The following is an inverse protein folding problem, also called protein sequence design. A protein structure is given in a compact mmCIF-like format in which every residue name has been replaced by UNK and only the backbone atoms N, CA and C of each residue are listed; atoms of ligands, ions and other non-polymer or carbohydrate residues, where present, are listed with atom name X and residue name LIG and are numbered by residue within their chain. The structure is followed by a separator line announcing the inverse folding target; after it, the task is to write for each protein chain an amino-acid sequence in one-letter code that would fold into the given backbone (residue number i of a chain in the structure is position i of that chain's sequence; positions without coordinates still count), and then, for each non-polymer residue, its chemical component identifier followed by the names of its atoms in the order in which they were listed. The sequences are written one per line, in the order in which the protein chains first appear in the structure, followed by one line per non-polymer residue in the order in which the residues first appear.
data_IF_959709222530
#
_entry.id   IF_959709222530
#
_cell.length_a   1.000
_cell.length_b   1.000
_cell.length_c   1.000
_cell.angle_alpha   90.00
_cell.angle_beta   90.00
_cell.angle_gamma   90.00
#
_symmetry.space_group_name_H-M   'P 1'
#
loop_
_entity.id
_entity.type
_entity.pdbx_description
1 polymer ?
#
# COMPACT_ATOMS: atom_id res chain seq x y z
N UNK A 1 -10.71 -0.85 -2.59
CA UNK A 1 -11.75 -2.01 -1.66
C UNK A 1 -13.03 -1.40 -1.55
N UNK A 2 -13.85 -2.96 -1.77
CA UNK A 2 -15.21 -2.32 -1.00
C UNK A 2 -15.32 -2.67 0.65
N UNK A 3 -16.47 -2.61 0.63
CA UNK A 3 -16.37 -2.57 2.37
C UNK A 3 -16.17 -4.51 2.76
N UNK A 4 -16.62 -5.25 1.73
CA UNK A 4 -16.25 -6.88 2.23
C UNK A 4 -14.52 -7.04 2.01
N UNK A 5 -13.62 -6.53 1.54
CA UNK A 5 -11.58 -6.77 1.78
C UNK A 5 -11.70 -5.72 2.78
N UNK A 6 -12.10 -4.81 3.13
CA UNK A 6 -12.01 -3.98 4.31
C UNK A 6 -12.42 -4.81 5.85
N UNK A 7 -13.47 -5.53 5.56
CA UNK A 7 -14.32 -6.11 7.00
C UNK A 7 -12.99 -7.24 7.10
N UNK A 8 -12.92 -8.19 5.49
CA UNK A 8 -11.69 -9.68 6.15
C UNK A 8 -10.65 -8.63 6.69
N UNK A 9 -9.92 -8.04 5.98
CA UNK A 9 -8.21 -7.79 6.96
C UNK A 9 -8.72 -6.68 8.54
N UNK A 10 -9.96 -6.69 8.84
CA UNK A 10 -10.15 -6.29 10.01
C UNK A 10 -10.17 -7.38 11.02
N UNK A 11 -10.99 -8.27 10.20
CA UNK A 11 -11.48 -9.51 11.07
C UNK A 11 -10.32 -10.13 11.21
N UNK A 12 -9.19 -10.72 10.33
CA UNK A 12 -7.99 -11.21 9.98
C UNK A 12 -6.66 -10.65 11.13
N UNK A 13 -7.03 -9.31 11.47
CA UNK A 13 -5.92 -8.45 12.40
C UNK A 13 -6.34 -8.44 13.78
N UNK A 14 -8.11 -8.94 13.74
CA UNK A 14 -8.49 -9.24 15.28
C UNK A 14 -8.78 -10.03 16.01
N UNK A 15 -8.48 -11.29 15.05
CA UNK A 15 -8.41 -12.69 14.99
C UNK A 15 -6.98 -13.10 15.43
N UNK A 16 -6.05 -12.69 14.72
CA UNK A 16 -4.77 -12.48 14.99
C UNK A 16 -4.02 -11.70 16.07
N UNK A 17 -4.52 -10.75 16.24
CA UNK A 17 -3.91 -9.79 17.89
C UNK A 17 -4.78 -10.57 18.63
N UNK A 18 -5.83 -11.39 18.84
CA UNK A 18 -6.52 -12.18 19.76
C UNK A 18 -5.15 -13.46 20.05
N UNK A 19 -5.00 -14.05 18.98
CA UNK A 19 -4.43 -15.28 19.30
C UNK A 19 -2.83 -15.22 19.45
N UNK A 20 -2.51 -13.96 19.40
CA UNK A 20 -0.76 -13.20 19.83
C UNK A 20 -0.83 -13.20 21.23
N UNK A 21 -2.01 -13.23 22.12
CA UNK A 21 -2.24 -13.16 22.87
C UNK A 21 -1.91 -14.17 23.95
N UNK A 22 -2.43 -15.24 23.78
CA UNK A 22 -2.80 -16.47 24.30
C UNK A 22 -1.87 -17.83 24.05
N UNK A 23 -0.78 -17.02 23.19
CA UNK A 23 0.48 -18.31 22.69
C UNK A 23 1.51 -17.55 23.44
N UNK A 24 1.85 -18.10 25.13
CA UNK A 24 2.47 -17.94 25.47
C UNK A 24 4.23 -18.43 25.42
N UNK A 25 4.56 -18.82 24.10
CA UNK A 25 5.57 -18.73 23.26
C UNK A 25 5.64 -18.92 21.87
N UNK A 26 4.65 -17.89 20.89
CA UNK A 26 4.91 -17.35 20.14
C UNK A 26 6.11 -17.09 18.97
N UNK A 27 6.47 -17.83 18.00
CA UNK A 27 7.82 -18.11 17.44
C UNK A 27 7.62 -16.37 16.99
N UNK A 28 9.00 -16.16 16.35
CA UNK A 28 8.74 -14.75 15.97
C UNK A 28 7.96 -14.89 14.60
N UNK A 29 7.34 -15.14 14.19
CA UNK A 29 6.03 -15.54 13.02
C UNK A 29 5.21 -14.18 12.73
N UNK A 30 5.56 -13.01 12.32
CA UNK A 30 4.62 -11.83 12.45
C UNK A 30 3.72 -12.30 10.88
N UNK A 31 2.37 -11.55 11.63
CA UNK A 31 1.47 -11.65 10.75
C UNK A 31 1.75 -11.05 9.12
N UNK A 32 1.36 -11.48 8.47
CA UNK A 32 1.82 -11.39 6.88
C UNK A 32 0.80 -10.58 6.29
N UNK A 33 0.97 -9.45 6.46
CA UNK A 33 0.08 -8.02 5.89
C UNK A 33 0.53 -8.08 4.09
N UNK A 34 1.08 -9.04 3.52
CA UNK A 34 1.01 -9.64 2.00
C UNK A 34 2.62 -8.40 1.40
N UNK A 35 2.64 -8.36 0.19
CA UNK A 35 3.66 -7.68 -0.35
C UNK A 35 2.80 -6.30 -0.69
N UNK A 36 3.85 -5.05 -1.00
CA UNK A 36 3.60 -3.70 -1.37
C UNK A 36 5.11 -3.73 -2.57
N UNK A 37 4.28 -3.29 -3.08
CA UNK A 37 5.10 -2.80 -4.21
C UNK A 37 5.83 -1.42 -4.41
N UNK A 38 6.56 -0.69 -4.66
CA UNK A 38 7.19 0.31 -4.26
C UNK A 38 8.35 0.71 -5.63
N UNK A 39 8.29 2.25 -6.20
CA UNK A 39 9.13 2.53 -7.09
C UNK A 39 10.04 4.11 -6.20
N UNK A 40 10.96 4.03 -5.64
CA UNK A 40 12.09 5.19 -5.29
C UNK A 40 11.99 6.28 -5.50
N UNK A 41 11.37 7.56 -5.23
CA UNK A 41 11.39 8.39 -5.80
C UNK A 41 12.42 9.64 -4.65
N UNK A 42 13.13 9.06 -4.14
CA UNK A 42 13.99 10.32 -3.52
C UNK A 42 13.88 10.61 -2.37
N UNK A 43 15.08 11.04 -1.30
CA UNK A 43 14.81 11.53 0.13
C UNK A 43 13.59 10.76 0.79
N UNK A 44 13.77 9.44 0.87
CA UNK A 44 12.58 8.53 1.85
C UNK A 44 11.12 8.75 1.12
N UNK A 45 11.62 9.40 0.04
CA UNK A 45 9.74 9.23 -0.89
C UNK A 45 9.62 7.58 -1.31
N UNK A 46 8.64 7.45 -2.23
CA UNK A 46 8.47 6.30 -3.00
C UNK A 46 6.97 6.31 -3.84
N UNK A 47 6.67 6.34 -4.90
CA UNK A 47 5.15 5.85 -5.27
C UNK A 47 4.97 4.61 -5.14
N UNK A 48 4.05 3.97 -4.10
CA UNK A 48 2.98 3.11 -4.24
C UNK A 48 2.49 2.50 -5.46
N UNK A 49 3.30 1.23 -6.26
CA UNK A 49 2.40 0.88 -7.41
C UNK A 49 1.57 -0.19 -7.31
N UNK A 50 1.40 -1.17 -6.09
CA UNK A 50 0.50 -2.03 -5.33
C UNK A 50 0.44 -1.75 -3.81
N UNK A 51 -0.82 -2.50 -3.52
CA UNK A 51 -0.89 -2.89 -2.12
C UNK A 51 -1.40 -1.51 -1.14
N UNK A 52 -1.97 -0.60 -2.28
CA UNK A 52 -2.56 1.04 -1.93
C UNK A 52 -4.01 0.67 -0.72
N UNK A 53 -4.77 -0.15 -1.24
CA UNK A 53 -5.72 -0.57 -0.71
C UNK A 53 -5.59 -0.82 0.57
N UNK A 54 -5.10 -1.82 1.18
CA UNK A 54 -3.91 -2.53 2.47
C UNK A 54 -3.89 -1.20 3.56
N UNK A 55 -2.81 -0.41 2.62
CA UNK A 55 -2.30 0.77 3.86
C UNK A 55 -2.77 2.03 3.67
N UNK A 56 -4.04 1.96 2.59
CA UNK A 56 -5.23 2.70 3.25
C UNK A 56 -6.06 2.64 4.15
N UNK A 57 -6.71 1.14 4.46
CA UNK A 57 -7.25 0.31 5.39
C UNK A 57 -6.76 0.45 6.26
N UNK A 58 -5.45 0.05 6.46
CA UNK A 58 -4.99 0.26 7.68
C UNK A 58 -4.12 1.97 8.37
N UNK A 59 -4.07 2.48 7.40
CA UNK A 59 -4.66 3.78 7.92
C UNK A 59 -5.89 4.50 8.43
N UNK A 60 -6.84 4.16 7.53
CA UNK A 60 -8.11 4.23 8.61
C UNK A 60 -8.09 3.62 9.70
N UNK A 61 -7.75 2.34 10.38
CA UNK A 61 -7.85 1.85 11.21
C UNK A 61 -7.26 3.02 12.39
N UNK A 62 -6.21 3.05 11.86
CA UNK A 62 -5.38 3.98 13.09
C UNK A 62 -6.33 5.26 13.53
N UNK A 63 -6.79 5.62 12.32
CA UNK A 63 -7.23 7.04 12.39
C UNK A 63 -8.65 7.12 13.88
N UNK A 64 -8.92 6.01 13.30
CA UNK A 64 -10.40 5.77 13.88
C UNK A 64 -10.22 5.29 15.37
N UNK A 65 -9.05 4.77 15.66
CA UNK A 65 -8.71 4.00 16.90
C UNK A 65 -7.72 5.56 17.38
N UNK A 66 -7.28 6.15 17.54
CA UNK A 66 -6.73 7.47 17.54
C UNK A 66 -8.07 8.13 18.08
N UNK A 67 -9.27 8.26 17.37
CA UNK A 67 -10.02 9.29 17.43
C UNK A 67 -10.91 9.03 19.09
N UNK A 68 -10.41 7.58 19.61
CA UNK A 68 -11.36 6.67 20.34
C UNK A 68 -10.57 6.58 21.67
N UNK A 69 -9.31 6.81 21.70
CA UNK A 69 -7.64 6.87 22.72
C UNK A 69 -8.70 7.50 23.01
N UNK A 70 -8.20 7.51 25.01
CA UNK A 70 -8.99 8.62 26.10
C UNK A 70 -7.23 9.05 26.17
N UNK A 71 -5.81 8.49 26.23
CA UNK A 71 -5.02 8.88 26.21
C UNK A 71 -4.03 10.15 25.21
N UNK A 72 -3.67 10.94 25.49
CA UNK A 72 -3.24 12.29 24.39
C UNK A 72 -2.02 11.58 23.58
N UNK A 73 -0.97 10.89 24.47
CA UNK A 73 0.15 10.17 24.48
C UNK A 73 -0.12 9.19 23.26
N UNK A 74 -0.87 8.44 23.27
CA UNK A 74 -0.93 7.43 22.95
C UNK A 74 -1.91 8.20 20.91
N UNK A 75 -2.89 8.64 21.34
CA UNK A 75 -3.22 9.78 20.20
C UNK A 75 -2.48 10.11 19.34
N UNK A 76 -1.07 10.87 19.89
CA UNK A 76 0.18 11.76 19.09
C UNK A 76 1.24 10.28 18.81
N UNK A 77 1.23 9.29 19.30
CA UNK A 77 1.87 8.07 18.40
C UNK A 77 1.09 7.92 17.62
N UNK A 78 0.20 7.45 17.32
CA UNK A 78 -0.61 6.92 16.40
C UNK A 78 -0.96 7.97 15.00
N UNK A 79 -1.32 9.65 15.51
CA UNK A 79 -0.88 10.40 14.82
C UNK A 79 -0.01 10.80 14.08
N UNK A 80 1.58 10.32 14.92
CA UNK A 80 2.76 10.18 14.18
C UNK A 80 3.09 9.45 13.23
N UNK A 81 2.04 8.18 13.32
CA UNK A 81 2.38 7.14 12.13
C UNK A 81 1.62 7.41 10.65
N UNK A 82 0.38 8.69 10.86
CA UNK A 82 -0.52 8.77 9.36
C UNK A 82 0.08 10.02 9.32
N UNK A 83 0.59 11.25 10.25
CA UNK A 83 1.36 12.39 9.85
C UNK A 83 2.62 12.94 9.96
N UNK A 84 3.70 13.45 8.77
CA UNK A 84 4.73 13.62 9.17
C UNK A 84 4.69 15.41 9.96
N UNK A 85 4.51 15.16 11.12
CA UNK A 85 4.92 16.57 11.86
C UNK A 85 6.42 17.05 11.69
N UNK A 86 6.68 18.49 11.53
CA UNK A 86 7.59 19.03 11.65
C UNK A 86 7.48 20.61 12.29
N UNK A 87 8.52 21.24 13.27
CA UNK A 87 8.37 22.49 13.75
C UNK A 87 8.59 23.69 12.57
N UNK A 88 7.77 24.15 12.13
CA UNK A 88 7.30 25.45 11.62
C UNK A 88 7.16 24.97 9.89
N UNK A 89 6.39 23.49 9.85
CA UNK A 89 6.30 22.67 8.72
C UNK A 89 4.35 22.44 8.53
N UNK A 90 4.07 22.75 7.48
CA UNK A 90 2.54 22.72 7.46
C UNK A 90 2.84 20.77 7.66
N UNK A 91 1.69 20.38 8.76
CA UNK A 91 1.69 18.26 8.92
C UNK A 91 1.18 18.19 7.38
N UNK A 92 2.23 16.79 6.98
CA UNK A 92 2.07 16.15 5.83
C UNK A 92 1.84 14.90 6.01
N UNK A 93 0.72 14.22 5.17
CA UNK A 93 0.25 13.34 5.12
C UNK A 93 1.71 12.03 4.83
N UNK A 94 2.16 11.22 5.94
CA UNK A 94 2.64 10.27 5.51
C UNK A 94 2.01 9.43 3.78
N UNK A 95 0.81 9.55 3.67
CA UNK A 95 0.34 8.69 2.25
C UNK A 95 0.00 9.68 1.78
N UNK A 96 -0.01 9.48 0.32
CA UNK A 96 -0.38 10.45 -0.72
C UNK A 96 -1.42 9.34 -1.64
N UNK A 97 -3.09 9.94 -1.77
CA UNK A 97 -3.55 9.23 -2.34
C UNK A 97 -4.11 10.09 -4.31
N UNK A 98 -4.75 9.40 -4.58
CA UNK A 98 -4.96 9.77 -6.20
C UNK A 98 -5.97 11.31 -5.74
N UNK A 99 -5.78 12.70 -6.64
CA UNK A 99 -5.78 14.03 -6.17
C UNK A 99 -7.31 13.81 -5.19
N UNK A 100 -8.38 13.31 -6.21
CA UNK A 100 -9.99 13.57 -5.65
C UNK A 100 -10.04 12.71 -4.17
N UNK A 101 -9.33 11.13 -4.32
CA UNK A 101 -9.22 10.43 -2.81
C UNK A 101 -8.84 10.89 -1.42
N UNK A 102 -7.84 11.79 -2.23
CA UNK A 102 -6.75 12.40 -1.26
C UNK A 102 -7.17 13.66 -0.30
N UNK A 103 -7.92 14.56 -1.06
CA UNK A 103 -8.62 15.95 -1.03
C UNK A 103 -9.45 15.14 0.39
N UNK A 104 -10.38 14.25 0.33
CA UNK A 104 -11.18 13.62 0.65
C UNK A 104 -10.87 13.05 2.34
N UNK A 105 -9.99 12.02 1.89
CA UNK A 105 -8.93 11.24 2.63
C UNK A 105 -8.31 12.42 4.30
N UNK A 106 -7.73 13.36 3.34
CA UNK A 106 -6.95 14.49 4.40
C UNK A 106 -7.80 15.25 5.26
N UNK A 107 -9.18 15.43 4.33
CA UNK A 107 -10.71 16.00 5.61
C UNK A 107 -11.27 15.50 6.15
N UNK A 108 -11.42 14.02 5.64
CA UNK A 108 -12.57 13.50 7.06
C UNK A 108 -11.65 11.93 7.53
N UNK A 109 -10.72 11.74 7.13
CA UNK A 109 -9.89 10.98 8.08
C UNK A 109 -8.75 11.21 8.76
N UNK A 110 -7.65 12.04 8.01
CA UNK A 110 -6.56 12.35 8.93
C UNK A 110 -6.62 13.15 9.90
N UNK A 111 -6.92 14.30 9.81
CA UNK A 111 -7.55 14.96 11.12
C UNK A 111 -7.79 14.82 12.51
N UNK A 112 -7.31 14.79 13.39
CA UNK A 112 -7.73 14.44 15.09
C UNK A 112 -9.42 14.54 15.00
N UNK A 113 -10.11 13.53 15.42
CA UNK A 113 -12.09 13.75 15.84
C UNK A 113 -12.35 13.60 14.26
N UNK A 114 -11.98 13.71 13.15
CA UNK A 114 -12.34 14.01 11.86
C UNK A 114 -13.45 12.75 11.68
N UNK A 115 -12.89 11.35 12.20
CA UNK A 115 -13.89 10.29 12.04
C UNK A 115 -15.11 10.25 12.66
N UNK A 116 -15.18 11.21 13.91
CA UNK A 116 -16.27 11.75 14.53
C UNK A 116 -17.84 12.38 13.77
N UNK A 117 -17.09 13.11 12.29
CA UNK A 117 -17.94 13.89 11.56
C UNK A 117 -17.64 13.49 10.39
N UNK A 118 -17.84 12.12 9.91
CA UNK A 118 -18.12 11.72 8.33
C UNK A 118 -19.46 12.22 7.84
N UNK A 119 -19.82 12.81 6.08
CA UNK A 119 -20.46 13.26 5.83
C UNK A 119 -21.69 12.17 5.62
N UNK A 120 -22.78 12.96 5.57
CA UNK A 120 -24.06 12.04 5.50
C UNK A 120 -24.18 11.80 4.23
N UNK A 121 -23.58 12.24 3.15
CA UNK A 121 -24.22 12.38 1.64
C UNK A 121 -22.36 11.28 1.20
N UNK A 122 -22.99 10.41 0.10
CA UNK A 122 -21.34 10.42 -0.50
C UNK A 122 -21.14 11.22 -2.12
N UNK A 123 -19.60 11.59 -1.73
CA UNK A 123 -19.29 12.13 -3.06
C UNK A 123 -19.56 11.08 -3.81
N UNK A 124 -19.63 11.57 -5.19
CA UNK A 124 -19.42 10.74 -6.37
C UNK A 124 -17.91 10.34 -6.88
N UNK A 125 -17.49 8.83 -7.61
CA UNK A 125 -16.73 8.73 -7.99
C UNK A 125 -15.62 8.13 -6.93
N UNK A 126 -14.55 7.63 -6.91
CA UNK A 126 -13.74 6.95 -5.69
C UNK A 126 -13.78 7.77 -4.31
N UNK A 127 -14.06 8.69 -3.98
CA UNK A 127 -13.99 8.82 -2.70
C UNK A 127 -15.62 8.05 -2.19
N UNK A 128 -16.51 8.03 -2.73
CA UNK A 128 -17.72 7.17 -2.49
C UNK A 128 -17.08 5.71 -1.58
N UNK A 129 -16.32 4.61 -2.28
CA UNK A 129 -15.96 3.81 -1.51
C UNK A 129 -15.04 4.43 -0.51
N UNK A 130 -14.46 4.78 -0.35
CA UNK A 130 -13.54 5.49 0.72
C UNK A 130 -14.52 5.78 2.00
N UNK A 131 -15.88 6.41 1.73
CA UNK A 131 -16.98 6.54 2.76
C UNK A 131 -17.27 5.48 3.16
N UNK A 132 -17.37 4.63 2.31
CA UNK A 132 -18.16 3.33 2.58
C UNK A 132 -17.69 2.20 3.15
N UNK A 133 -16.08 2.69 2.79
CA UNK A 133 -15.40 1.71 4.14
C UNK A 133 -15.30 2.40 5.52
N UNK A 134 -15.12 4.04 5.61
CA UNK A 134 -14.98 4.75 6.65
C UNK A 134 -16.41 4.33 7.75
N UNK A 135 -17.71 3.80 7.07
CA UNK A 135 -18.99 3.88 7.71
C UNK A 135 -18.86 2.47 8.41
N UNK A 136 -18.46 1.47 7.36
CA UNK A 136 -18.04 0.73 7.86
C UNK A 136 -17.04 0.18 8.90
N UNK A 137 -15.88 1.05 9.33
CA UNK A 137 -14.99 0.93 10.22
C UNK A 137 -16.11 2.26 10.99
N UNK A 138 -16.55 2.74 11.30
CA UNK A 138 -17.48 3.87 12.66
C UNK A 138 -17.95 2.60 12.81
N UNK A 139 -19.24 1.56 12.32
CA UNK A 139 -19.86 0.88 13.11
C UNK A 139 -18.74 -0.51 13.77
N UNK A 140 -18.13 -0.77 12.92
CA UNK A 140 -17.34 -2.00 13.52
C UNK A 140 -16.44 -1.29 14.87
N UNK A 141 -16.07 -0.30 15.05
CA UNK A 141 -15.44 0.18 16.36
C UNK A 141 -16.42 0.31 16.80
N UNK A 142 -17.34 0.34 17.07
CA UNK A 142 -18.41 0.24 18.35
C UNK A 142 -18.65 -0.60 19.02
N UNK A 143 -17.91 -1.77 18.77
CA UNK A 143 -18.01 -3.35 19.53
C UNK A 143 -16.64 -3.20 20.16
N UNK A 144 -15.49 -2.34 20.12
CA UNK A 144 -14.09 -2.43 20.42
C UNK A 144 -14.40 -1.60 21.91
N UNK A 145 -13.99 -2.49 22.97
CA UNK A 145 -13.09 -1.81 24.17
C UNK A 145 -11.78 -0.67 23.72
N UNK A 146 -11.76 -0.07 24.39
CA UNK A 146 -10.26 0.61 24.31
C UNK A 146 -9.14 -0.31 24.95
N UNK A 147 -9.31 -1.79 25.60
CA UNK A 147 -8.20 -2.85 26.10
C UNK A 147 -8.17 -3.22 24.65
N UNK A 148 -9.25 -3.74 23.94
CA UNK A 148 -8.99 -4.37 22.31
C UNK A 148 -8.16 -3.36 21.61
N UNK A 149 -8.71 -2.06 21.72
CA UNK A 149 -8.13 -0.98 20.18
C UNK A 149 -6.41 -1.54 20.71
N UNK A 150 -5.98 -0.63 21.88
CA UNK A 150 -4.62 -0.89 22.51
C UNK A 150 -3.82 -2.57 22.17
N UNK A 151 -4.81 -3.63 22.25
CA UNK A 151 -4.32 -4.81 21.40
C UNK A 151 -3.61 -4.80 20.46
N UNK A 152 -5.34 -3.90 19.49
CA UNK A 152 -4.77 -4.42 17.94
C UNK A 152 -3.89 -3.39 17.67
N UNK A 153 -3.76 -2.44 18.09
CA UNK A 153 -2.94 -1.25 17.17
C UNK A 153 -1.36 -2.40 18.06
N UNK A 154 -1.09 -2.57 19.26
CA UNK A 154 0.25 -2.91 19.61
C UNK A 154 0.39 -4.54 18.68
N UNK A 155 -0.47 -5.22 18.05
CA UNK A 155 -0.15 -6.06 17.09
C UNK A 155 0.31 -5.66 15.91
N UNK A 156 -0.33 -4.40 15.55
CA UNK A 156 -0.11 -4.06 13.90
C UNK A 156 1.24 -3.28 14.25
N UNK A 157 1.54 -2.48 15.26
CA UNK A 157 3.31 -2.19 15.13
C UNK A 157 4.51 -3.59 15.48
N UNK A 158 3.86 -4.08 16.34
CA UNK A 158 5.58 -5.45 16.43
C UNK A 158 5.30 -6.47 15.56
N UNK A 159 3.64 -7.08 15.56
CA UNK A 159 3.72 -8.66 15.55
C UNK A 159 2.90 -8.21 13.73
N UNK A 160 3.38 -7.00 13.26
CA UNK A 160 2.99 -7.53 11.25
C UNK A 160 3.79 -7.49 10.82
N UNK A 161 4.22 -7.86 9.27
CA UNK A 161 5.65 -7.49 8.53
C UNK A 161 4.44 -7.48 7.11
N UNK A 162 5.58 -6.77 6.65
CA UNK A 162 5.01 -6.27 4.90
C UNK A 162 6.17 -6.54 4.29
N UNK A 163 6.16 -7.20 3.14
CA UNK A 163 7.49 -7.91 1.91
C UNK A 163 6.96 -6.50 0.70
N UNK A 164 8.33 -5.38 1.23
CA UNK A 164 8.22 -4.72 -0.01
C UNK A 164 9.19 -5.72 -1.38
N UNK A 165 8.34 -5.27 -2.27
CA UNK A 165 8.75 -4.89 -3.71
C UNK A 165 9.42 -4.00 -4.34
N UNK A 166 10.58 -3.73 -4.88
CA UNK A 166 11.75 -2.68 -5.46
C UNK A 166 11.19 -2.91 -6.94
N UNK A 167 9.97 -1.93 -7.53
CA UNK A 167 10.09 -1.72 -9.05
C UNK A 167 11.13 -0.88 -9.68
N UNK A 168 11.90 -2.24 -10.37
CA UNK A 168 13.20 -1.30 -10.87
C UNK A 168 12.32 -0.23 -12.10
N UNK A 169 13.32 0.78 -12.58
CA UNK A 169 13.22 1.93 -13.10
C UNK A 169 13.62 1.25 -14.27
N UNK A 170 13.21 1.37 -15.33
CA UNK A 170 14.48 0.37 -16.65
C UNK A 170 14.50 1.77 -17.02
N UNK A 171 16.29 2.48 -17.34
CA UNK A 171 16.40 3.84 -17.57
C UNK A 171 16.12 3.38 -19.18
N UNK A 172 15.07 4.64 -19.58
CA UNK A 172 14.38 5.41 -20.67
C UNK A 172 15.53 5.21 -21.60
N UNK A 173 16.80 5.47 -21.20
CA UNK A 173 18.17 5.88 -22.29
C UNK A 173 18.70 4.85 -22.17
N UNK A 174 18.75 3.39 -22.78
CA UNK A 174 20.22 3.12 -22.95
C UNK A 174 20.59 3.56 -24.01
N UNK A 175 21.57 4.43 -24.21
CA UNK A 175 22.01 4.47 -25.30
C UNK A 175 22.22 3.53 -26.23
N UNK A 176 21.45 3.61 -27.63
CA UNK A 176 21.82 2.78 -28.56
C UNK A 176 23.26 2.32 -28.91
N UNK A 177 23.68 1.39 -28.42
CA UNK A 177 24.91 0.41 -29.09
C UNK A 177 25.27 1.04 -30.22
N UNK A 178 26.47 1.35 -30.66
CA UNK A 178 26.80 1.67 -31.84
C UNK A 178 26.96 0.34 -32.69
N UNK A 179 25.97 0.93 -33.50
CA UNK A 179 25.74 -0.45 -34.89
C UNK A 179 26.99 -0.55 -35.20
N UNK A 180 27.16 -2.02 -35.13
CA UNK A 180 28.27 -2.69 -35.60
C UNK A 180 28.34 -2.03 -37.27
N UNK A 181 29.74 -1.85 -37.90
CA UNK A 181 29.67 -1.91 -39.14
C UNK A 181 29.40 -2.97 -40.13
N UNK A 182 28.19 -2.64 -40.92
CA UNK A 182 27.87 -3.64 -41.56
C UNK A 182 29.12 -4.65 -41.99
N UNK A 183 29.00 -5.62 -42.30
CA UNK A 183 29.88 -6.46 -43.16
C UNK A 183 30.01 -5.87 -44.55
N UNK A 184 31.20 -5.61 -45.09
CA UNK A 184 31.67 -5.34 -46.67
C UNK A 184 31.29 -6.23 -47.26
N UNK A 185 30.22 -5.92 -48.36
CA UNK A 185 30.37 -6.86 -49.03
C UNK A 185 31.30 -7.28 -50.42
N UNK A 186 31.92 -8.69 -50.05
CA UNK A 186 32.63 -8.74 -51.07
C UNK A 186 31.85 -9.97 -51.79
N UNK A 187 32.30 -10.10 -53.49
CA UNK A 187 31.62 -11.05 -54.40
C UNK A 187 31.33 -12.05 -53.74
N UNK A 188 30.00 -12.87 -53.70
CA UNK A 188 29.63 -14.38 -53.96
C UNK A 188 28.89 -14.16 -55.15
N UNK A 189 29.38 -15.14 -55.98
CA UNK A 189 28.77 -16.07 -57.15
C UNK A 189 28.10 -16.68 -56.88
N UNK A 190 26.67 -17.09 -57.38
CA UNK A 190 26.12 -17.64 -58.07
C UNK A 190 25.45 -19.09 -56.89
N UNK A 191 24.03 -19.25 -56.68
CA UNK A 191 23.29 -20.63 -57.02
C UNK A 191 21.88 -20.58 -56.66
N UNK A 192 21.14 -20.75 -57.33
CA UNK A 192 19.93 -20.82 -56.82
C UNK A 192 19.71 -22.24 -56.55
N UNK A 193 18.00 -22.54 -55.59
CA UNK A 193 17.39 -23.33 -55.22
C UNK A 193 16.41 -22.79 -54.00
N UNK A 194 15.00 -22.70 -54.29
CA UNK A 194 13.94 -22.29 -53.63
C UNK A 194 13.11 -23.70 -52.84
N UNK A 195 13.45 -23.31 -51.65
CA UNK A 195 12.86 -24.43 -50.84
C UNK A 195 12.19 -23.69 -49.59
N UNK A 196 11.36 -24.44 -48.34
CA UNK A 196 10.26 -23.32 -48.09
C UNK A 196 10.62 -23.37 -46.14
N UNK A 197 9.74 -22.29 -45.95
CA UNK A 197 9.62 -21.61 -44.32
C UNK A 197 9.55 -22.81 -43.17
N UNK A 198 9.86 -22.34 -42.06
CA UNK A 198 8.88 -22.16 -41.27
C UNK A 198 9.35 -21.18 -39.73
N UNK A 199 8.07 -20.77 -39.53
CA UNK A 199 7.77 -20.77 -37.83
C UNK A 199 8.70 -19.99 -37.02
N UNK A 200 8.34 -18.72 -36.51
CA UNK A 200 8.45 -18.50 -35.31
C UNK A 200 9.65 -18.50 -34.27
N UNK A 201 9.82 -18.54 -32.71
CA UNK A 201 9.36 -18.02 -31.65
C UNK A 201 10.69 -17.11 -31.33
N UNK A 202 9.94 -16.20 -30.36
CA UNK A 202 10.18 -17.13 -28.69
C UNK A 202 10.29 -16.06 -27.45
N UNK A 203 9.78 -15.48 -26.53
CA UNK A 203 10.06 -15.13 -25.57
C UNK A 203 10.54 -15.87 -24.61
N UNK A 204 11.23 -15.26 -24.05
CA UNK A 204 12.79 -16.02 -23.45
C UNK A 204 12.28 -15.57 -21.49
N UNK A 205 11.78 -16.25 -21.02
CA UNK A 205 12.15 -15.47 -19.55
C UNK A 205 13.31 -16.72 -18.82
N UNK A 206 14.49 -15.89 -17.85
CA UNK A 206 15.11 -16.54 -17.34
C UNK A 206 14.84 -15.86 -15.70
N UNK A 207 14.48 -17.00 -14.80
CA UNK A 207 14.99 -17.36 -13.26
C UNK A 207 16.13 -17.48 -13.08
N UNK A 208 16.76 -16.76 -11.90
CA UNK A 208 17.52 -17.40 -11.10
C UNK A 208 17.33 -16.11 -9.78
#
# INVERSE_FOLDING_TARGET
WGPPQVAQLLVDLETAARDSVDEEDVPEERFYLGVITISPLGKGVSTLLDGQQRLVTLAMFLAFARDRLPNNGERNRIDRMLMRRAFGRVPEPRMRLAPEDHAWFAHFILPPGATKRLPSTAPLGSPRELLLAARFMEHAFDNYSVADLRNIIDFMMHHTAVVRSLAEQRPMFAPALPALPAPSRQNQIWNDDPFPAPSGPRYNVAAE
#
